data_IF_010162173792
#
_entry.id   IF_010162173792
#
_cell.length_a   1.000
_cell.length_b   1.000
_cell.length_c   1.000
_cell.angle_alpha   90.00
_cell.angle_beta   90.00
_cell.angle_gamma   90.00
#
_symmetry.space_group_name_H-M   'P 1'
#
loop_
_entity.id
_entity.type
_entity.pdbx_description
1 polymer ?
#
# COMPACT_ATOMS: atom_id res chain seq x y z
N UNK A 1 20.61 -3.19 -23.92
CA UNK A 1 20.71 -2.74 -22.87
C UNK A 1 18.66 -2.11 -22.62
N UNK A 2 18.68 -3.26 -21.87
CA UNK A 2 17.64 -3.15 -21.29
C UNK A 2 17.33 -1.95 -20.22
N UNK A 3 16.56 -1.13 -20.76
CA UNK A 3 16.42 0.19 -20.35
C UNK A 3 15.27 -0.43 -18.88
N UNK A 4 15.65 -0.54 -17.42
CA UNK A 4 15.08 -0.75 -16.67
C UNK A 4 14.57 0.69 -16.49
N UNK A 5 13.18 0.28 -16.41
CA UNK A 5 11.66 1.45 -16.13
C UNK A 5 12.23 2.13 -14.64
N UNK A 6 12.12 3.14 -13.89
CA UNK A 6 12.51 3.10 -13.09
C UNK A 6 11.43 3.73 -11.75
N UNK A 7 10.90 1.97 -12.02
CA UNK A 7 10.00 2.24 -10.80
C UNK A 7 10.29 1.87 -9.41
N UNK A 8 9.25 2.06 -8.52
CA UNK A 8 9.50 1.63 -7.04
C UNK A 8 8.11 1.48 -6.68
N UNK A 9 8.59 0.99 -5.38
CA UNK A 9 7.05 0.24 -4.67
C UNK A 9 6.24 1.71 -3.86
N UNK A 10 5.37 2.06 -3.82
CA UNK A 10 4.58 3.08 -3.30
C UNK A 10 3.62 2.60 -2.18
N UNK A 11 3.28 1.35 -2.32
CA UNK A 11 2.31 0.65 -1.32
C UNK A 11 2.29 -0.76 -1.73
N UNK A 12 2.48 -1.41 -0.34
CA UNK A 12 2.44 -2.82 0.02
C UNK A 12 1.42 -3.51 0.50
N UNK A 13 0.64 -4.63 0.43
CA UNK A 13 -0.28 -5.23 1.41
C UNK A 13 0.67 -6.95 1.70
N UNK A 14 1.05 -7.28 2.29
CA UNK A 14 1.67 -8.90 2.32
C UNK A 14 1.60 -9.08 4.09
N UNK A 15 1.04 -10.62 4.06
CA UNK A 15 1.12 -11.34 5.33
C UNK A 15 1.64 -12.79 4.59
N UNK A 16 1.78 -13.57 6.30
CA UNK A 16 2.45 -14.65 6.16
C UNK A 16 1.91 -15.19 7.59
N UNK A 17 1.68 -16.84 7.26
CA UNK A 17 1.41 -17.56 8.92
C UNK A 17 2.58 -18.09 9.15
N UNK A 18 2.55 -18.01 10.56
CA UNK A 18 3.76 -18.74 11.30
C UNK A 18 3.12 -19.92 11.76
N UNK A 19 3.57 -21.10 11.69
CA UNK A 19 3.20 -22.54 12.24
C UNK A 19 3.28 -22.72 13.59
N UNK A 20 4.50 -22.16 14.18
CA UNK A 20 4.90 -22.35 15.54
C UNK A 20 4.35 -21.45 16.80
N UNK A 21 2.90 -20.44 15.78
CA UNK A 21 2.35 -19.70 16.89
C UNK A 21 2.79 -19.23 17.92
N UNK A 22 2.69 -18.06 19.19
CA UNK A 22 3.00 -17.97 20.01
C UNK A 22 3.61 -16.40 19.91
N UNK A 23 2.89 -15.41 18.84
CA UNK A 23 3.29 -14.22 17.94
C UNK A 23 2.72 -13.21 18.70
N UNK A 24 3.08 -12.26 19.50
CA UNK A 24 2.71 -11.16 20.16
C UNK A 24 1.62 -11.02 19.51
N UNK A 25 0.29 -10.44 19.98
CA UNK A 25 -0.98 -9.90 19.43
C UNK A 25 -0.54 -8.76 19.22
N UNK A 26 -0.89 -8.13 17.61
CA UNK A 26 -0.90 -6.58 17.54
C UNK A 26 -2.20 -6.51 16.80
N UNK A 27 -3.17 -5.70 17.50
CA UNK A 27 -4.22 -5.32 16.88
C UNK A 27 -4.38 -3.73 17.10
N UNK A 28 -5.23 -2.94 16.71
CA UNK A 28 -5.51 -1.35 16.56
C UNK A 28 -7.13 -1.09 17.53
N UNK A 29 -7.45 -2.50 17.84
CA UNK A 29 -9.07 -2.72 18.54
C UNK A 29 -9.69 -3.79 17.68
N UNK A 30 -11.31 -4.13 17.78
CA UNK A 30 -11.99 -4.89 17.16
C UNK A 30 -13.10 -4.25 16.43
N UNK A 31 -13.49 -4.41 15.19
CA UNK A 31 -14.82 -4.34 15.03
C UNK A 31 -16.08 -5.30 15.27
N UNK A 32 -16.94 -5.24 15.83
CA UNK A 32 -18.14 -5.91 16.16
C UNK A 32 -19.35 -6.19 15.44
N UNK A 33 -20.06 -6.41 15.00
CA UNK A 33 -20.96 -6.87 14.83
C UNK A 33 -22.27 -7.39 15.66
N UNK A 34 -23.02 -6.79 16.08
CA UNK A 34 -23.57 -7.09 17.02
C UNK A 34 -25.51 -7.14 16.67
N UNK A 35 -25.95 -8.21 16.66
CA UNK A 35 -27.15 -8.53 15.94
C UNK A 35 -28.66 -7.47 16.69
N UNK A 36 -29.53 -7.57 16.74
CA UNK A 36 -30.43 -6.97 17.04
C UNK A 36 -31.16 -7.61 18.94
N UNK A 37 -30.56 -8.89 19.02
CA UNK A 37 -31.04 -9.38 20.28
C UNK A 37 -29.35 -9.19 20.98
N UNK A 38 -28.65 -8.61 20.70
CA UNK A 38 -27.32 -8.57 21.37
C UNK A 38 -26.13 -9.27 21.30
N UNK A 39 -26.36 -10.50 20.50
CA UNK A 39 -25.60 -11.23 20.38
C UNK A 39 -24.38 -11.19 19.45
N UNK A 40 -23.07 -11.21 19.40
CA UNK A 40 -21.70 -11.22 18.60
C UNK A 40 -21.81 -11.98 17.12
N UNK A 41 -22.40 -11.61 16.53
CA UNK A 41 -22.57 -12.35 14.85
C UNK A 41 -21.02 -12.67 14.46
N UNK A 42 -19.86 -11.52 14.85
CA UNK A 42 -18.58 -11.15 14.55
C UNK A 42 -18.20 -10.60 15.07
N UNK A 43 -16.54 -10.88 15.56
CA UNK A 43 -15.53 -10.36 15.90
C UNK A 43 -14.22 -9.69 14.49
N UNK A 44 -13.75 -8.58 14.10
CA UNK A 44 -12.99 -8.78 13.71
C UNK A 44 -11.67 -7.97 14.24
N UNK A 45 -10.77 -8.53 14.51
CA UNK A 45 -9.21 -7.14 14.85
C UNK A 45 -8.96 -6.60 13.99
N UNK A 46 -8.61 -5.42 14.36
CA UNK A 46 -8.25 -4.49 13.26
C UNK A 46 -6.90 -3.97 13.30
N UNK A 47 -6.08 -3.44 12.42
CA UNK A 47 -4.49 -3.38 12.29
C UNK A 47 -4.58 -2.01 13.00
N UNK A 48 -3.28 -2.18 13.64
CA UNK A 48 -2.65 -1.16 14.68
C UNK A 48 -1.92 -0.17 13.76
N UNK A 49 -2.34 1.22 13.76
CA UNK A 49 -1.88 2.42 12.98
C UNK A 49 -0.46 2.56 13.77
N UNK A 50 0.68 2.71 13.01
CA UNK A 50 2.04 2.75 13.09
C UNK A 50 2.56 4.47 12.69
N UNK A 51 2.45 5.79 14.08
CA UNK A 51 2.92 6.90 13.06
C UNK A 51 4.18 6.68 12.67
N UNK A 52 4.53 7.41 11.86
CA UNK A 52 6.13 7.77 11.89
C UNK A 52 6.01 9.11 11.12
N UNK A 53 7.36 9.99 11.44
CA UNK A 53 7.29 11.17 11.21
C UNK A 53 6.98 12.16 9.50
N UNK A 54 6.71 12.94 9.80
CA UNK A 54 6.03 13.55 8.61
C UNK A 54 4.63 13.28 8.15
N UNK A 55 3.76 12.74 9.28
CA UNK A 55 2.42 11.88 8.99
C UNK A 55 2.13 11.22 8.18
N UNK A 56 3.21 10.24 8.38
CA UNK A 56 3.11 9.40 7.54
C UNK A 56 2.63 7.82 8.46
N UNK A 57 1.90 6.73 7.82
CA UNK A 57 1.22 5.83 8.45
C UNK A 57 1.20 4.52 7.96
N UNK A 58 2.33 3.41 8.31
CA UNK A 58 1.57 2.04 8.11
C UNK A 58 0.70 1.41 9.02
N UNK A 59 0.03 0.35 8.72
CA UNK A 59 -0.73 -0.31 9.41
C UNK A 59 0.11 -2.13 10.01
N UNK A 60 -0.22 -2.73 10.96
CA UNK A 60 0.42 -3.79 11.15
C UNK A 60 -0.63 -4.45 11.68
N UNK A 61 -0.74 -6.05 11.70
CA UNK A 61 -1.90 -6.71 12.25
C UNK A 61 -0.53 -8.16 12.92
N UNK A 62 -1.06 -8.42 14.20
CA UNK A 62 -0.86 -10.12 14.53
C UNK A 62 -1.51 -10.55 15.25
N UNK A 63 -2.30 -12.01 14.77
CA UNK A 63 -3.42 -12.52 15.32
C UNK A 63 -2.73 -13.09 16.32
N UNK A 64 -1.32 -13.81 16.78
CA UNK A 64 -1.06 -14.99 17.35
C UNK A 64 0.06 -16.28 16.42
N UNK A 65 -0.28 -15.78 15.39
CA UNK A 65 -0.03 -16.83 14.52
C UNK A 65 0.18 -16.28 12.51
N UNK A 66 -0.78 -15.35 12.23
CA UNK A 66 -0.42 -14.65 11.10
C UNK A 66 -0.10 -13.53 11.10
N UNK A 67 1.02 -12.59 10.70
CA UNK A 67 1.74 -11.57 10.71
C UNK A 67 1.02 -10.81 9.13
N UNK A 68 0.69 -9.62 9.05
CA UNK A 68 0.31 -8.38 7.94
C UNK A 68 0.50 -7.38 8.26
N UNK A 69 1.14 -6.53 7.13
CA UNK A 69 1.38 -5.33 6.87
C UNK A 69 0.72 -4.64 5.81
N UNK A 70 0.13 -3.75 6.11
CA UNK A 70 -0.20 -2.54 4.84
C UNK A 70 -0.25 -0.87 5.15
N UNK A 71 0.21 -1.00 3.85
CA UNK A 71 1.19 0.49 4.01
C UNK A 71 1.97 1.17 2.39
N UNK A 72 2.51 2.54 3.00
CA UNK A 72 3.31 3.05 2.06
C UNK A 72 4.75 3.15 2.57
N UNK A 73 5.60 2.28 2.33
CA UNK A 73 6.88 1.78 3.53
C UNK A 73 7.89 2.85 2.96
N UNK A 74 7.85 3.28 1.49
CA UNK A 74 8.73 3.79 0.97
C UNK A 74 8.35 5.60 1.27
N UNK A 75 7.31 5.92 2.58
CA UNK A 75 7.14 7.55 2.88
C UNK A 75 7.40 6.93 4.24
N UNK A 76 6.95 5.84 4.83
CA UNK A 76 6.99 5.88 6.37
C UNK A 76 8.46 6.43 7.01
N UNK A 77 8.35 7.77 7.74
CA UNK A 77 9.81 8.32 8.26
C UNK A 77 10.10 9.34 7.26
N UNK A 78 9.64 9.43 6.14
CA UNK A 78 10.15 10.61 5.51
C UNK A 78 9.28 11.67 5.31
N UNK A 79 9.74 12.82 4.74
CA UNK A 79 9.34 13.88 4.02
C UNK A 79 8.04 13.42 3.07
N UNK A 80 8.89 12.95 1.97
CA UNK A 80 8.36 12.34 0.85
C UNK A 80 8.95 11.14 0.19
N UNK A 81 8.31 10.70 -0.83
CA UNK A 81 8.90 9.49 -1.40
C UNK A 81 9.17 10.03 -3.17
N UNK A 82 9.76 10.88 -3.72
CA UNK A 82 9.91 10.87 -4.79
C UNK A 82 10.96 9.78 -5.33
N UNK A 83 11.70 9.55 -4.49
CA UNK A 83 12.49 8.64 -4.72
C UNK A 83 12.26 6.98 -4.09
N UNK A 84 11.66 5.85 -4.59
CA UNK A 84 11.03 5.32 -3.54
C UNK A 84 11.89 4.06 -3.46
N UNK A 85 11.52 2.95 -3.01
CA UNK A 85 12.15 2.12 -2.95
C UNK A 85 12.26 0.59 -4.21
N UNK A 86 12.94 -0.30 -4.11
CA UNK A 86 12.60 -1.53 -4.97
C UNK A 86 11.79 -2.45 -4.22
N UNK A 87 11.48 -3.32 -4.66
CA UNK A 87 10.61 -4.61 -4.08
C UNK A 87 11.63 -5.07 -2.59
N UNK A 88 12.61 -5.33 -3.17
CA UNK A 88 13.50 -6.20 -1.93
C UNK A 88 14.01 -5.02 -0.74
N UNK A 89 14.17 -3.95 -1.06
CA UNK A 89 14.51 -2.85 -0.07
C UNK A 89 13.07 -3.14 0.65
N UNK A 90 11.89 -2.56 0.10
CA UNK A 90 10.54 -2.71 0.64
C UNK A 90 10.37 -4.14 2.04
N UNK A 91 10.64 -4.99 1.52
CA UNK A 91 10.63 -6.20 2.13
C UNK A 91 11.69 -6.07 3.39
N UNK A 92 12.68 -5.60 3.10
CA UNK A 92 13.59 -5.46 3.97
C UNK A 92 13.46 -4.51 5.42
N UNK A 93 13.16 -3.39 5.03
CA UNK A 93 12.53 -2.31 5.61
C UNK A 93 11.08 -2.62 6.20
N UNK A 94 10.70 -3.24 5.92
CA UNK A 94 9.35 -3.97 7.08
C UNK A 94 9.39 -5.44 7.66
N UNK A 95 10.57 -5.76 7.23
CA UNK A 95 10.85 -6.77 8.11
C UNK A 95 11.91 -5.94 9.62
N UNK A 96 12.57 -4.88 9.13
CA UNK A 96 13.06 -4.13 10.23
C UNK A 96 11.86 -3.41 11.33
N UNK A 97 10.67 -2.95 10.45
CA UNK A 97 9.56 -2.77 11.49
C UNK A 97 9.24 -3.64 12.04
N UNK A 98 9.33 -4.43 11.56
CA UNK A 98 8.48 -6.21 12.40
C UNK A 98 9.07 -6.74 13.12
N UNK A 99 10.51 -6.71 13.42
CA UNK A 99 11.61 -6.83 14.28
C UNK A 99 11.33 -6.07 15.52
N UNK A 100 11.22 -4.61 15.38
CA UNK A 100 10.94 -3.64 16.22
C UNK A 100 9.66 -4.02 16.99
N UNK A 101 8.83 -4.66 16.73
CA UNK A 101 7.66 -5.11 17.46
C UNK A 101 7.32 -6.39 17.76
N UNK A 102 8.66 -6.95 17.91
CA UNK A 102 9.41 -8.43 18.00
C UNK A 102 8.68 -9.59 16.91
N UNK A 103 7.90 -8.87 16.02
CA UNK A 103 7.13 -9.98 15.24
C UNK A 103 8.51 -10.79 14.02
N UNK A 104 8.25 -12.21 13.60
CA UNK A 104 9.19 -12.55 12.54
C UNK A 104 9.01 -11.60 11.13
N UNK A 105 10.26 -11.91 9.81
CA UNK A 105 10.22 -11.41 9.10
C UNK A 105 9.25 -11.84 7.87
N UNK A 106 8.84 -11.46 7.17
CA UNK A 106 8.43 -11.51 5.86
C UNK A 106 9.70 -12.71 5.09
N UNK A 107 9.35 -13.69 4.59
CA UNK A 107 10.18 -14.52 3.50
C UNK A 107 9.58 -15.25 2.55
N UNK A 108 10.59 -15.30 1.66
CA UNK A 108 10.24 -15.73 0.14
C UNK A 108 9.17 -17.56 0.60
N UNK A 109 9.42 -18.28 1.23
CA UNK A 109 9.40 -19.60 1.69
C UNK A 109 9.64 -20.63 0.31
N UNK A 110 8.44 -21.06 0.50
CA UNK A 110 8.79 -22.47 -0.44
C UNK A 110 7.66 -23.25 -0.92
N UNK A 111 6.87 -23.53 -2.33
CA UNK A 111 5.76 -24.48 -2.80
C UNK A 111 5.65 -25.58 -2.04
N UNK A 112 5.44 -26.26 -1.66
CA UNK A 112 5.17 -27.66 -1.39
C UNK A 112 3.84 -28.38 -2.27
N UNK A 113 3.93 -29.61 -2.80
CA UNK A 113 2.95 -30.06 -3.71
C UNK A 113 2.90 -31.41 -3.00
N UNK A 114 1.47 -31.47 -2.38
CA UNK A 114 1.08 -32.94 -2.04
C UNK A 114 0.01 -33.80 -3.18
N UNK A 115 0.11 -34.72 -3.35
CA UNK A 115 -0.59 -35.89 -4.20
C UNK A 115 -1.58 -35.41 -3.97
N UNK A 116 -2.55 -35.75 -2.80
CA UNK A 116 -3.77 -35.62 -2.53
C UNK A 116 -4.91 -34.36 -2.20
N UNK A 117 -3.66 -33.25 -1.60
CA UNK A 117 -4.14 -32.33 -0.82
C UNK A 117 -4.18 -30.82 -1.29
N UNK A 118 -3.15 -30.67 -2.74
CA UNK A 118 -3.16 -29.62 -3.72
C UNK A 118 -1.33 -29.18 -3.25
N UNK A 119 -1.34 -27.63 -3.14
CA UNK A 119 -0.74 -27.22 -3.01
C UNK A 119 -0.10 -26.39 -1.23
N UNK A 120 0.73 -26.05 -0.79
CA UNK A 120 0.75 -24.99 0.19
C UNK A 120 2.06 -23.89 0.40
N UNK A 121 1.69 -22.57 0.56
CA UNK A 121 3.36 -21.96 0.15
C UNK A 121 3.14 -21.48 1.60
N UNK A 122 4.13 -21.64 1.89
CA UNK A 122 5.23 -21.05 3.70
C UNK A 122 5.30 -19.81 3.52
N UNK A 123 5.82 -18.79 2.59
CA UNK A 123 6.09 -17.62 2.21
C UNK A 123 4.88 -16.86 3.00
N UNK A 124 5.35 -15.12 2.45
CA UNK A 124 5.09 -14.36 2.25
C UNK A 124 4.10 -13.92 1.01
N UNK A 125 2.60 -13.76 1.28
CA UNK A 125 2.03 -13.18 0.32
C UNK A 125 1.47 -11.95 0.21
N UNK A 126 1.67 -11.11 -1.47
CA UNK A 126 1.39 -10.17 -1.44
C UNK A 126 -0.48 -10.46 -2.18
N UNK A 127 -0.78 -9.46 -1.09
CA UNK A 127 -2.14 -8.98 -1.95
C UNK A 127 -2.04 -7.61 -2.58
N UNK A 128 -1.64 -6.58 -2.24
CA UNK A 128 -1.55 -5.90 -3.32
C UNK A 128 -0.34 -5.08 -3.07
N UNK A 129 -0.01 -4.05 -4.62
CA UNK A 129 1.40 -3.71 -4.62
C UNK A 129 1.01 -2.68 -5.19
N UNK A 130 1.53 -1.55 -5.38
CA UNK A 130 1.48 -0.21 -5.87
C UNK A 130 2.59 0.13 -6.62
N UNK A 131 2.76 -0.10 -7.81
CA UNK A 131 4.17 0.15 -8.57
C UNK A 131 4.23 1.61 -8.78
N UNK A 132 5.25 2.54 -9.07
CA UNK A 132 5.07 3.95 -8.83
C UNK A 132 5.93 4.06 -9.90
N UNK A 133 6.30 5.33 -11.04
CA UNK A 133 7.02 5.78 -11.35
C UNK A 133 6.89 7.19 -12.04
N UNK A 134 7.86 7.94 -11.74
CA UNK A 134 8.06 9.66 -11.87
C UNK A 134 8.18 9.90 -13.10
N UNK A 135 7.45 11.13 -14.15
CA UNK A 135 8.00 11.47 -15.11
C UNK A 135 8.17 13.21 -15.02
N UNK A 136 9.31 13.66 -15.75
CA UNK A 136 9.15 15.16 -15.79
C UNK A 136 8.58 15.48 -17.05
N UNK A 137 7.57 16.46 -17.16
CA UNK A 137 7.27 16.87 -17.99
C UNK A 137 7.55 18.22 -19.07
N UNK A 138 8.33 19.01 -18.13
CA UNK A 138 8.66 20.35 -18.41
C UNK A 138 7.72 21.58 -17.75
N UNK A 139 6.57 21.48 -18.51
CA UNK A 139 5.62 22.11 -18.04
C UNK A 139 3.97 21.86 -17.30
N UNK A 140 3.79 22.80 -16.44
CA UNK A 140 1.93 22.18 -16.34
C UNK A 140 0.96 21.99 -17.10
N UNK A 141 1.63 22.82 -18.62
CA UNK A 141 0.94 22.90 -19.96
C UNK A 141 0.75 21.88 -20.34
N UNK A 142 2.28 21.09 -20.53
CA UNK A 142 3.12 19.88 -21.10
C UNK A 142 2.04 18.66 -20.23
N UNK A 143 2.20 19.01 -19.28
CA UNK A 143 1.53 17.79 -17.91
C UNK A 143 -0.14 18.06 -18.10
N UNK A 144 -0.96 18.98 -18.17
CA UNK A 144 -2.07 18.85 -18.69
C UNK A 144 -2.23 18.08 -20.54
N UNK A 145 -1.62 18.56 -21.42
CA UNK A 145 -1.57 18.13 -22.51
C UNK A 145 -1.44 16.46 -22.68
N UNK A 146 -0.19 16.24 -21.95
CA UNK A 146 0.13 14.44 -21.53
C UNK A 146 -1.58 13.86 -21.49
N UNK A 147 -1.69 14.22 -20.25
CA UNK A 147 -2.99 13.61 -19.15
C UNK A 147 -4.15 13.55 -20.24
N UNK A 148 -4.48 14.93 -21.05
CA UNK A 148 -5.39 14.53 -21.90
C UNK A 148 -5.38 13.55 -22.98
N UNK A 149 -4.46 13.84 -23.64
CA UNK A 149 -3.95 12.30 -24.67
C UNK A 149 -3.87 11.66 -24.26
N UNK A 150 -3.49 10.71 -22.86
CA UNK A 150 -2.86 9.48 -22.25
C UNK A 150 -4.60 9.38 -22.16
N UNK A 151 -5.38 10.39 -21.19
CA UNK A 151 -7.56 10.04 -20.93
C UNK A 151 -8.37 9.27 -22.47
N UNK A 152 -7.27 9.79 -23.53
CA UNK A 152 -8.10 9.28 -24.81
C UNK A 152 -7.75 7.57 -25.39
N UNK A 153 -6.43 7.47 -24.59
CA UNK A 153 -6.29 5.61 -25.09
C UNK A 153 -7.28 4.85 -23.69
N UNK A 154 -6.42 3.83 -24.29
CA UNK A 154 -6.95 2.03 -23.78
C UNK A 154 -5.29 1.59 -23.32
N UNK A 155 -5.18 0.97 -21.62
CA UNK A 155 -4.72 0.21 -21.46
C UNK A 155 -5.35 -1.61 -21.30
N UNK A 156 -5.19 -2.05 -22.40
CA UNK A 156 -5.61 -3.27 -22.28
C UNK A 156 -7.03 -3.08 -22.34
N UNK A 157 -8.07 -3.65 -21.63
CA UNK A 157 -9.62 -3.25 -21.75
C UNK A 157 -10.47 -2.64 -20.67
N UNK A 158 -9.50 -1.81 -20.47
CA UNK A 158 -9.53 -0.23 -19.63
C UNK A 158 -9.57 1.03 -20.24
N UNK A 159 -10.82 1.54 -20.04
CA UNK A 159 -10.53 2.91 -20.70
C UNK A 159 -9.96 4.28 -19.87
N UNK A 160 -9.32 4.97 -20.60
CA UNK A 160 -8.77 6.74 -19.98
C UNK A 160 -10.08 7.29 -19.13
N UNK A 161 -10.49 7.54 -17.98
CA UNK A 161 -11.21 8.77 -17.52
C UNK A 161 -10.24 9.53 -17.19
N UNK A 162 -10.71 11.21 -17.37
CA UNK A 162 -9.48 11.99 -17.19
C UNK A 162 -10.54 12.84 -16.26
N UNK A 163 -10.17 13.10 -14.50
CA UNK A 163 -10.90 13.68 -13.51
C UNK A 163 -11.33 14.91 -13.89
N UNK A 164 -12.30 15.55 -13.00
CA UNK A 164 -13.27 16.76 -13.18
C UNK A 164 -11.84 18.25 -13.51
N UNK A 165 -10.68 18.50 -12.98
CA UNK A 165 -9.98 19.17 -11.85
C UNK A 165 -9.11 19.04 -13.49
N UNK A 166 -8.84 18.18 -14.41
CA UNK A 166 -8.06 17.56 -15.48
C UNK A 166 -6.68 17.25 -14.75
N UNK A 167 -6.57 16.69 -13.54
CA UNK A 167 -4.97 16.78 -13.40
C UNK A 167 -4.71 14.83 -12.84
N UNK A 168 -5.82 14.17 -13.36
CA UNK A 168 -5.50 12.75 -12.95
C UNK A 168 -6.20 11.91 -14.09
N UNK A 169 -5.73 10.66 -14.82
CA UNK A 169 -6.57 10.01 -15.75
C UNK A 169 -6.37 8.26 -14.55
N UNK A 170 -7.20 7.73 -15.26
CA UNK A 170 -7.63 7.03 -14.26
C UNK A 170 -8.16 5.90 -15.37
N UNK A 171 -7.50 4.07 -15.15
CA UNK A 171 -7.46 2.85 -15.95
C UNK A 171 -8.41 2.09 -14.59
N UNK A 172 -9.08 1.38 -14.71
CA UNK A 172 -10.07 0.82 -14.49
C UNK A 172 -10.20 0.85 -13.01
N UNK A 173 -11.14 2.10 -12.48
CA UNK A 173 -11.56 2.81 -11.34
C UNK A 173 -12.30 1.61 -10.98
N UNK A 174 -12.20 1.15 -9.84
CA UNK A 174 -12.96 0.13 -9.05
C UNK A 174 -12.94 -1.26 -9.23
N UNK A 175 -11.59 -1.61 -10.52
CA UNK A 175 -11.06 -2.64 -10.46
C UNK A 175 -10.62 -3.34 -9.12
N UNK A 176 -11.28 -4.67 -8.95
CA UNK A 176 -10.38 -5.50 -7.80
C UNK A 176 -8.86 -6.04 -7.71
N UNK A 177 -8.48 -6.43 -8.76
CA UNK A 177 -7.20 -6.61 -9.64
C UNK A 177 -6.39 -5.88 -9.84
N UNK A 178 -6.46 -4.79 -10.91
CA UNK A 178 -5.32 -4.34 -11.79
C UNK A 178 -6.26 -2.65 -12.25
N UNK A 179 -5.62 -1.76 -11.44
CA UNK A 179 -5.78 0.18 -11.53
C UNK A 179 -4.56 0.46 -11.49
N UNK A 180 -5.18 1.72 -12.80
CA UNK A 180 -3.78 2.80 -12.94
C UNK A 180 -4.25 4.04 -12.61
N UNK A 181 -3.36 4.89 -12.31
CA UNK A 181 -3.41 5.79 -11.98
C UNK A 181 -2.13 7.01 -12.42
N UNK A 182 -2.49 8.21 -13.57
CA UNK A 182 -1.50 8.78 -14.04
C UNK A 182 -2.28 10.06 -13.28
N UNK A 183 -1.15 11.39 -12.37
CA UNK A 183 -2.09 12.29 -12.10
C UNK A 183 -0.14 13.32 -12.31
N UNK A 184 -0.75 14.37 -12.33
CA UNK A 184 0.23 15.67 -12.26
C UNK A 184 0.34 15.67 -10.99
N UNK A 185 1.97 15.23 -10.19
CA UNK A 185 1.66 15.44 -8.87
C UNK A 185 2.49 16.45 -7.93
N UNK A 186 2.47 17.48 -8.82
CA UNK A 186 2.23 19.02 -8.43
C UNK A 186 1.30 19.33 -7.95
N UNK A 187 0.47 19.50 -8.57
CA UNK A 187 -1.33 19.72 -7.88
C UNK A 187 -1.07 19.09 -6.99
N UNK A 188 -1.09 17.51 -7.02
CA UNK A 188 -1.83 16.95 -5.56
C UNK A 188 -0.46 17.36 -4.18
N UNK A 189 0.44 17.47 -4.71
CA UNK A 189 1.89 18.08 -3.51
C UNK A 189 0.86 19.34 -3.06
N UNK A 190 0.43 20.38 -4.07
CA UNK A 190 -0.01 21.80 -3.43
C UNK A 190 -1.38 21.75 -2.57
N UNK A 191 -2.53 20.48 -3.17
CA UNK A 191 -3.09 19.73 -2.27
C UNK A 191 -3.09 19.32 -1.18
N UNK A 192 -2.12 18.90 -0.97
CA UNK A 192 -1.68 18.23 0.28
C UNK A 192 -0.73 19.29 1.66
N UNK A 193 0.06 20.07 0.61
CA UNK A 193 0.75 21.38 1.44
C UNK A 193 -0.39 22.02 2.35
N UNK A 194 -1.88 22.78 2.32
CA UNK A 194 -2.37 23.40 2.57
C UNK A 194 -3.57 22.81 4.19
N UNK A 195 -3.62 21.10 4.19
CA UNK A 195 -3.41 20.33 5.44
C UNK A 195 -2.55 20.49 6.22
N UNK A 196 -1.32 20.48 5.81
CA UNK A 196 -0.12 20.29 6.85
C UNK A 196 0.10 21.73 7.28
N UNK A 197 -0.45 22.42 7.49
CA UNK A 197 -0.21 24.11 8.14
C UNK A 197 -1.55 24.11 8.94
N UNK A 198 -2.26 23.49 9.67
CA UNK A 198 -2.92 23.44 10.77
C UNK A 198 -1.83 24.50 11.73
N UNK A 199 -2.17 25.82 12.37
CA UNK A 199 -1.55 26.13 13.38
C UNK A 199 -1.95 25.39 15.00
N UNK A 200 -0.83 24.90 15.76
CA UNK A 200 -1.14 24.04 16.87
C UNK A 200 -1.80 25.36 17.64
N UNK A 201 -2.86 24.42 17.89
CA UNK A 201 -3.52 25.48 18.74
C UNK A 201 -3.52 24.88 20.39
N UNK A 202 -2.20 25.57 20.59
CA UNK A 202 -1.90 25.24 21.72
C UNK A 202 -2.97 25.78 23.26
N UNK A 203 -3.84 24.81 23.64
CA UNK A 203 -4.40 25.00 25.26
C UNK A 203 -3.70 24.68 26.23
#
# INVERSE_FOLDING_TARGET
MMNLIPVFVDYLTIRQVHDGGKLPVINGGRVLRIDSDGEIEYAVDTRQGLEGSFDSRVEVRCDGHQVEFSGNISRYGRQDNLFGFTFADSIERINDLLKSLGLPPFTAGKLYKFADSGWTWTGARVSRIDITCNYVTGSMIDSEALLRNMAGHHIGRQKGSLSVNGATVEYGRGSKYVYGKLYCKTTELKKHRSKKIRPACYR
#
